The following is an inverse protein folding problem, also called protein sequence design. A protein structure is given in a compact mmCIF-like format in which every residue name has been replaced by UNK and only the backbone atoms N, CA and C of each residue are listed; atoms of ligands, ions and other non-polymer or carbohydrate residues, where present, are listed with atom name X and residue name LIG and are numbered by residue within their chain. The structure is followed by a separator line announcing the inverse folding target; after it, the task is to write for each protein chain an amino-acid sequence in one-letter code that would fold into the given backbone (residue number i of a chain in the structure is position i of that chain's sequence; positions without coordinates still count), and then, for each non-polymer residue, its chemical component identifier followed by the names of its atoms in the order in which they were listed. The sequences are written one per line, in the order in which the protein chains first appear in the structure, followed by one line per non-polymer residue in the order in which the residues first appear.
data_IF_572604126849
#
_entry.id   IF_572604126849
#
_cell.length_a   1.000
_cell.length_b   1.000
_cell.length_c   1.000
_cell.angle_alpha   90.00
_cell.angle_beta   90.00
_cell.angle_gamma   90.00
#
_symmetry.space_group_name_H-M   'P 1'
#
loop_
_entity.id
_entity.type
_entity.pdbx_description
1 polymer ?
#
# COMPACT_ATOMS: atom_id res chain seq x y z
N UNK A 1 -13.01 -0.78 -21.82
CA UNK A 1 -11.91 -1.38 -20.96
C UNK A 1 -11.36 -0.08 -20.03
N UNK A 2 -11.66 0.15 -19.16
CA UNK A 2 -11.29 1.42 -18.30
C UNK A 2 -10.03 1.08 -17.58
N UNK A 3 -9.15 2.14 -17.34
CA UNK A 3 -8.27 2.17 -16.88
C UNK A 3 -6.83 0.84 -16.29
N UNK A 4 -7.18 0.81 -15.47
CA UNK A 4 -5.62 -0.73 -15.49
C UNK A 4 -5.79 -1.74 -16.64
N UNK A 5 -6.63 -1.84 -16.93
CA UNK A 5 -7.10 -2.82 -18.00
C UNK A 5 -7.05 -2.63 -18.97
N UNK A 6 -7.16 -1.27 -19.80
CA UNK A 6 -6.67 -0.72 -20.91
C UNK A 6 -5.27 -0.87 -21.13
N UNK A 7 -4.31 -0.43 -19.90
CA UNK A 7 -2.79 -0.48 -20.05
C UNK A 7 -2.34 -2.09 -20.42
N UNK A 8 -2.94 -2.77 -19.41
CA UNK A 8 -2.88 -4.07 -19.67
C UNK A 8 -2.63 -5.07 -21.00
N UNK A 9 -4.10 -4.28 -21.78
CA UNK A 9 -3.97 -4.79 -23.14
C UNK A 9 -3.43 -3.94 -23.79
N UNK A 10 -2.93 -2.81 -23.82
CA UNK A 10 -2.38 -2.05 -24.53
C UNK A 10 -0.53 -2.68 -24.96
N UNK A 11 -0.47 -2.91 -23.44
CA UNK A 11 1.32 -3.40 -23.59
C UNK A 11 1.42 -5.21 -24.28
N UNK A 12 0.34 -5.88 -24.57
CA UNK A 12 -0.29 -7.07 -24.99
C UNK A 12 -0.14 -8.03 -24.33
N UNK A 13 0.12 -7.95 -22.58
CA UNK A 13 -0.08 -8.56 -21.93
C UNK A 13 -0.63 -10.11 -21.43
N UNK A 14 -0.66 -10.98 -21.73
CA UNK A 14 -1.81 -12.61 -21.50
C UNK A 14 -2.43 -12.35 -20.46
N UNK A 15 -3.61 -12.06 -20.12
CA UNK A 15 -4.84 -12.38 -18.75
C UNK A 15 -5.08 -13.71 -18.80
N UNK A 16 -5.36 -14.01 -17.35
CA UNK A 16 -5.45 -15.16 -17.02
C UNK A 16 -6.81 -15.02 -16.18
N UNK A 17 -7.81 -15.49 -16.36
CA UNK A 17 -8.92 -15.96 -15.15
C UNK A 17 -8.91 -16.46 -14.64
N UNK A 18 -9.48 -16.50 -13.04
CA UNK A 18 -9.78 -17.62 -12.32
C UNK A 18 -10.83 -16.75 -11.09
N UNK A 19 -11.60 -17.86 -10.37
CA UNK A 19 -12.00 -17.64 -9.11
C UNK A 19 -10.83 -17.14 -8.30
N UNK A 20 -11.27 -16.02 -6.98
CA UNK A 20 -10.16 -15.59 -6.33
C UNK A 20 -9.54 -16.69 -5.77
N UNK A 21 -10.75 -18.09 -5.13
CA UNK A 21 -10.07 -19.33 -4.76
C UNK A 21 -9.34 -20.15 -5.24
N UNK A 22 -8.99 -19.78 -6.06
CA UNK A 22 -8.31 -20.83 -7.34
C UNK A 22 -7.07 -19.83 -8.23
N UNK A 23 -6.83 -18.45 -7.63
CA UNK A 23 -5.65 -17.73 -8.05
C UNK A 23 -4.39 -18.69 -7.26
N UNK A 24 -4.21 -19.53 -6.44
CA UNK A 24 -2.98 -19.96 -6.00
C UNK A 24 -2.67 -20.85 -7.43
N UNK A 25 -3.41 -21.90 -6.88
CA UNK A 25 -3.44 -22.98 -8.25
C UNK A 25 -3.28 -22.96 -9.73
N UNK A 26 -3.70 -21.32 -10.08
CA UNK A 26 -4.13 -20.67 -11.40
C UNK A 26 -2.39 -20.53 -11.56
N UNK A 27 -1.60 -19.79 -10.57
CA UNK A 27 -0.88 -19.23 -10.72
C UNK A 27 0.77 -20.26 -10.98
N UNK A 28 0.50 -21.51 -9.67
CA UNK A 28 1.12 -22.88 -10.30
C UNK A 28 1.00 -23.71 -11.56
N UNK A 29 0.16 -23.59 -12.10
CA UNK A 29 -0.13 -24.40 -13.75
C UNK A 29 0.29 -23.62 -14.46
N UNK A 30 0.16 -21.81 -14.23
CA UNK A 30 0.95 -20.92 -15.33
C UNK A 30 2.77 -21.14 -15.66
N UNK A 31 2.64 -21.22 -14.00
CA UNK A 31 4.40 -21.27 -14.15
C UNK A 31 4.89 -22.62 -14.64
N UNK A 32 4.32 -23.79 -14.53
CA UNK A 32 4.66 -24.87 -15.07
C UNK A 32 4.10 -25.41 -16.13
N UNK A 33 3.34 -24.92 -16.67
CA UNK A 33 2.67 -24.63 -18.67
C UNK A 33 4.09 -23.69 -19.27
N UNK A 34 4.46 -22.83 -18.41
CA UNK A 34 5.19 -21.66 -19.29
C UNK A 34 6.98 -22.58 -19.00
N UNK A 35 7.79 -23.40 -17.82
CA UNK A 35 8.61 -24.23 -17.28
C UNK A 35 8.29 -25.14 -18.95
N UNK A 36 7.29 -26.03 -19.47
CA UNK A 36 7.12 -27.11 -20.22
C UNK A 36 7.48 -26.60 -21.44
N UNK A 37 7.08 -25.29 -21.77
CA UNK A 37 7.58 -24.82 -22.85
C UNK A 37 9.28 -24.21 -23.30
N UNK A 38 10.08 -24.10 -22.63
CA UNK A 38 11.14 -24.09 -22.44
C UNK A 38 11.35 -22.92 -21.85
N UNK A 39 10.16 -22.03 -21.25
CA UNK A 39 10.72 -21.03 -20.38
C UNK A 39 10.89 -20.48 -18.62
N UNK A 40 11.91 -19.56 -18.39
CA UNK A 40 12.01 -19.33 -17.05
C UNK A 40 11.28 -18.25 -16.27
N UNK A 41 10.30 -18.94 -16.01
CA UNK A 41 8.86 -17.95 -15.40
C UNK A 41 9.66 -17.11 -14.37
N UNK A 42 9.42 -15.55 -13.82
CA UNK A 42 9.52 -15.32 -12.61
C UNK A 42 8.43 -14.96 -11.51
N UNK A 43 8.24 -15.34 -10.48
CA UNK A 43 6.50 -15.01 -9.88
C UNK A 43 6.96 -13.81 -9.32
N UNK A 44 6.34 -12.62 -9.39
CA UNK A 44 5.96 -11.80 -9.22
C UNK A 44 4.89 -12.06 -8.00
N UNK A 45 4.67 -11.78 -6.55
CA UNK A 45 3.87 -11.85 -5.75
C UNK A 45 2.76 -10.65 -5.81
N UNK A 46 1.33 -10.74 -5.54
CA UNK A 46 0.56 -9.58 -5.94
C UNK A 46 1.19 -8.79 -4.52
N UNK A 47 0.94 -7.08 -4.91
CA UNK A 47 1.30 -6.14 -4.70
C UNK A 47 3.23 -6.44 -3.96
N UNK A 48 4.02 -6.74 -4.74
CA UNK A 48 5.34 -6.92 -4.26
C UNK A 48 5.75 -7.33 -3.24
N UNK A 49 4.99 -8.18 -2.62
CA UNK A 49 4.92 -8.94 -1.09
C UNK A 49 6.25 -9.77 -1.13
N UNK A 50 7.46 -9.39 -1.62
CA UNK A 50 8.60 -9.87 -1.22
C UNK A 50 9.63 -9.01 -0.91
N UNK A 51 11.01 -9.97 -0.27
CA UNK A 51 12.21 -9.05 -0.16
C UNK A 51 12.33 -7.59 -0.73
N UNK A 52 12.15 -7.72 -2.37
CA UNK A 52 13.07 -6.91 -2.91
C UNK A 52 11.88 -5.51 -3.01
N UNK A 53 11.12 -5.91 -2.67
CA UNK A 53 9.79 -4.77 -2.21
C UNK A 53 9.84 -4.17 -1.21
N UNK A 54 10.41 -4.63 0.22
CA UNK A 54 10.53 -4.46 1.14
C UNK A 54 11.94 -3.16 0.90
N UNK A 55 13.06 -3.40 0.31
CA UNK A 55 14.25 -2.73 0.39
C UNK A 55 13.39 -1.68 -1.20
N UNK A 56 12.87 -1.44 -1.91
CA UNK A 56 11.98 -0.53 -2.40
C UNK A 56 12.21 0.64 -1.67
N UNK A 57 11.34 0.15 -0.57
CA UNK A 57 10.54 1.18 0.59
C UNK A 57 11.38 2.01 1.66
N UNK A 58 12.73 0.44 1.94
CA UNK A 58 14.04 1.21 2.61
C UNK A 58 14.55 2.74 2.31
N UNK A 59 14.43 2.19 1.00
CA UNK A 59 15.40 3.09 0.03
C UNK A 59 14.25 5.10 -0.22
N UNK A 60 13.24 4.30 -0.53
CA UNK A 60 12.04 5.44 -0.82
C UNK A 60 12.05 6.09 0.65
N UNK A 61 12.49 6.17 1.87
CA UNK A 61 12.40 6.24 3.45
C UNK A 61 13.60 7.44 3.13
N UNK A 62 14.87 6.39 3.20
CA UNK A 62 16.26 7.39 1.99
C UNK A 62 15.98 8.43 2.09
N UNK A 63 15.48 8.14 0.78
CA UNK A 63 14.91 9.11 -0.36
C UNK A 63 14.16 10.43 -0.10
N UNK A 64 13.16 9.90 0.36
CA UNK A 64 12.65 10.65 1.28
C UNK A 64 13.67 12.26 2.24
N UNK A 65 14.39 11.31 3.21
CA UNK A 65 14.89 12.47 4.25
C UNK A 65 15.93 13.00 3.52
N UNK A 66 16.19 12.80 1.93
CA UNK A 66 17.24 13.65 1.34
C UNK A 66 16.43 14.92 0.80
N UNK A 67 15.19 14.57 0.86
CA UNK A 67 14.45 15.59 -0.36
C UNK A 67 13.57 16.51 0.78
N UNK A 68 13.73 16.34 2.01
CA UNK A 68 12.57 16.87 3.01
C UNK A 68 13.44 17.68 4.07
N UNK A 69 13.63 18.82 4.24
CA UNK A 69 14.42 19.99 5.23
C UNK A 69 13.48 19.68 6.47
N UNK A 70 12.57 19.79 6.62
CA UNK A 70 11.34 20.08 7.62
C UNK A 70 10.96 18.38 8.09
N UNK A 71 11.06 18.66 9.81
CA UNK A 71 10.82 17.43 9.98
C UNK A 71 9.05 17.22 10.02
N UNK A 72 8.32 16.25 10.30
CA UNK A 72 7.38 15.65 10.22
C UNK A 72 7.16 14.54 11.59
N UNK A 73 6.04 14.67 12.05
CA UNK A 73 5.37 14.19 13.41
C UNK A 73 4.51 13.03 12.66
N UNK A 74 4.46 12.40 11.80
CA UNK A 74 3.26 11.48 11.11
C UNK A 74 4.00 11.04 9.90
N UNK A 75 3.80 9.83 9.45
CA UNK A 75 3.37 9.27 8.21
C UNK A 75 2.39 8.93 7.80
N UNK A 76 1.55 8.63 7.32
CA UNK A 76 0.20 7.82 6.62
C UNK A 76 0.29 7.09 5.35
N UNK A 77 0.01 6.40 4.84
CA UNK A 77 -0.07 5.49 4.11
C UNK A 77 -1.46 4.55 3.85
N UNK A 78 -1.74 4.19 2.56
CA UNK A 78 -2.17 2.57 2.63
C UNK A 78 -1.76 1.84 2.74
N UNK A 79 -2.18 0.49 3.24
CA UNK A 79 -1.78 -0.37 3.71
C UNK A 79 -2.46 -1.76 3.16
N UNK A 80 -1.74 -2.44 2.55
CA UNK A 80 -2.48 -3.58 1.85
C UNK A 80 -1.98 -4.86 2.25
N UNK A 81 -0.84 -5.35 1.51
CA UNK A 81 0.11 -6.85 1.66
C UNK A 81 1.15 -6.24 3.05
N UNK A 82 1.18 -5.19 3.18
CA UNK A 82 1.82 -4.23 4.55
C UNK A 82 3.56 -4.58 4.16
N UNK A 83 3.97 -4.64 2.64
CA UNK A 83 5.04 -4.37 1.87
C UNK A 83 5.86 -2.97 2.23
N UNK A 84 4.98 -2.22 1.87
CA UNK A 84 4.91 -0.34 2.18
C UNK A 84 5.70 -0.20 3.58
N UNK A 85 4.88 -0.42 4.18
CA UNK A 85 4.40 0.04 5.49
C UNK A 85 6.14 -0.31 6.15
N UNK A 86 6.41 -1.76 5.82
CA UNK A 86 7.13 -2.91 6.43
C UNK A 86 8.58 -2.28 6.15
N UNK A 87 8.78 -1.66 5.04
CA UNK A 87 9.88 -1.07 4.08
C UNK A 87 9.91 0.62 4.90
N UNK A 88 9.37 1.06 5.01
CA UNK A 88 9.37 2.73 5.35
C UNK A 88 9.60 2.22 7.15
N UNK A 89 9.10 1.54 7.31
CA UNK A 89 8.82 1.22 9.43
C UNK A 89 10.75 0.63 9.11
N UNK A 90 10.96 -0.09 8.40
CA UNK A 90 12.59 -0.41 8.43
C UNK A 90 13.78 0.67 8.33
N UNK A 91 12.85 1.54 7.04
CA UNK A 91 14.16 2.26 6.63
C UNK A 91 14.28 3.83 7.91
N UNK A 92 12.87 3.85 8.92
CA UNK A 92 13.49 4.70 10.00
C UNK A 92 13.69 4.51 11.11
N UNK A 93 14.00 2.93 11.22
CA UNK A 93 14.44 2.06 12.14
C UNK A 93 15.97 2.70 11.97
N UNK A 94 16.36 1.96 10.65
CA UNK A 94 18.32 2.01 10.29
C UNK A 94 18.38 3.71 10.52
N UNK A 95 17.83 4.43 10.07
CA UNK A 95 17.95 6.39 10.04
C UNK A 95 17.47 6.71 11.34
N UNK A 96 17.17 6.12 12.32
CA UNK A 96 16.50 6.97 13.68
C UNK A 96 15.56 7.86 13.79
N UNK A 97 14.88 7.50 12.64
CA UNK A 97 13.47 8.22 12.53
C UNK A 97 12.42 8.40 14.25
N UNK A 98 11.56 9.25 14.41
CA UNK A 98 10.56 9.29 15.27
C UNK A 98 9.65 9.29 15.14
N UNK A 99 9.13 9.80 13.39
CA UNK A 99 7.94 10.29 13.50
C UNK A 99 6.81 8.46 13.66
N UNK A 100 5.36 9.15 13.31
CA UNK A 100 4.43 7.86 13.50
C UNK A 100 4.05 7.24 12.22
N UNK A 101 4.41 5.93 11.38
CA UNK A 101 4.53 5.84 10.12
C UNK A 101 2.86 4.63 10.76
N UNK A 102 1.91 5.60 10.18
CA UNK A 102 0.57 4.61 10.19
C UNK A 102 0.09 4.48 9.22
N UNK A 103 -0.32 2.74 9.18
CA UNK A 103 -0.58 2.41 7.74
C UNK A 103 -2.24 1.86 8.02
N UNK A 104 -2.71 3.17 7.48
CA UNK A 104 -4.25 2.75 6.87
C UNK A 104 -4.85 1.26 6.16
N UNK A 105 -5.77 0.29 6.79
CA UNK A 105 -6.05 -0.92 5.93
C UNK A 105 -6.72 -0.48 4.91
N UNK A 106 -6.65 -0.93 3.60
CA UNK A 106 -7.04 -1.00 2.52
C UNK A 106 -8.14 -2.21 2.48
N UNK A 107 -8.16 -3.21 3.10
CA UNK A 107 -8.79 -4.92 3.13
C UNK A 107 -8.84 -5.46 4.25
N UNK A 108 -7.44 -5.38 5.39
CA UNK A 108 -7.06 -6.40 6.44
C UNK A 108 -7.44 -6.29 7.72
N UNK A 109 -7.64 -7.03 8.69
CA UNK A 109 -7.52 -6.49 9.74
C UNK A 109 -6.23 -6.09 10.63
N UNK A 110 -6.09 -5.46 11.75
CA UNK A 110 -5.05 -4.80 12.14
C UNK A 110 -3.94 -6.24 12.36
N UNK A 111 -4.57 -7.40 13.20
CA UNK A 111 -3.80 -8.45 13.64
C UNK A 111 -2.90 -9.03 12.51
N UNK A 112 -3.49 -9.15 11.21
CA UNK A 112 -3.13 -9.91 10.10
C UNK A 112 -2.42 -8.88 9.48
N UNK A 113 -2.85 -7.58 9.07
CA UNK A 113 -1.73 -6.79 8.71
C UNK A 113 0.19 -6.41 9.68
N UNK A 114 -0.45 -6.52 10.62
CA UNK A 114 0.82 -6.55 11.49
C UNK A 114 1.30 -7.89 11.87
N UNK A 115 1.08 -9.00 11.38
CA UNK A 115 1.94 -10.06 10.95
C UNK A 115 2.57 -10.36 10.07
N UNK A 116 1.69 -9.59 9.00
CA UNK A 116 2.61 -9.67 7.44
C UNK A 116 3.28 -8.67 7.54
N UNK A 117 3.18 -7.48 8.48
CA UNK A 117 4.64 -6.40 8.32
C UNK A 117 5.76 -6.94 9.21
N UNK A 118 5.08 -7.67 10.46
CA UNK A 118 6.59 -8.81 10.90
C UNK A 118 7.03 -9.69 10.25
N UNK A 119 6.53 -10.11 9.24
CA UNK A 119 6.95 -10.97 8.27
C UNK A 119 7.87 -10.68 7.39
N UNK A 120 7.90 -8.95 7.04
CA UNK A 120 8.68 -8.58 6.65
C UNK A 120 9.89 -7.91 6.81
N UNK A 121 9.63 -7.68 8.02
CA UNK A 121 10.88 -7.35 9.40
C UNK A 121 11.76 -8.40 9.17
N UNK A 122 11.37 -9.93 9.48
CA UNK A 122 11.72 -11.05 9.55
C UNK A 122 12.77 -11.41 8.25
N UNK A 123 12.10 -11.00 7.11
CA UNK A 123 13.07 -11.61 5.79
C UNK A 123 13.73 -10.89 6.00
N UNK A 124 13.72 -9.03 5.86
CA UNK A 124 14.92 -8.34 5.97
C UNK A 124 16.02 -8.53 6.96
N UNK A 125 15.67 -9.21 8.40
CA UNK A 125 16.42 -9.26 8.91
C UNK A 125 17.58 -10.48 8.97
N UNK A 126 16.60 -12.00 8.05
CA UNK A 126 17.35 -12.78 7.77
C UNK A 126 18.63 -12.50 6.89
N UNK A 127 17.66 -11.51 5.92
CA UNK A 127 18.69 -11.43 4.42
C UNK A 127 20.10 -10.23 5.36
N UNK A 128 19.63 -9.38 5.34
CA UNK A 128 20.57 -8.27 5.91
C UNK A 128 21.96 -8.78 7.07
N UNK A 129 21.38 -9.61 8.45
CA UNK A 129 21.50 -10.00 9.15
C UNK A 129 21.70 -8.80 10.66
N UNK A 130 20.64 -7.66 9.80
CA UNK A 130 20.28 -6.55 10.63
C UNK A 130 18.94 -6.68 11.98
N UNK A 131 19.07 -6.63 13.14
CA UNK A 131 17.76 -6.50 13.62
C UNK A 131 17.36 -4.85 14.38
N UNK A 132 16.64 -4.31 13.45
CA UNK A 132 15.94 -2.93 13.33
C UNK A 132 15.18 -3.29 14.92
N UNK A 133 15.02 -2.18 15.46
CA UNK A 133 13.97 -1.78 16.71
C UNK A 133 12.97 -1.53 16.33
N UNK A 134 12.03 -2.06 16.52
CA UNK A 134 10.56 -1.82 15.80
C UNK A 134 9.70 -1.87 16.96
N UNK A 135 9.62 -0.86 17.69
CA UNK A 135 8.84 -1.33 19.31
C UNK A 135 7.16 -1.49 18.83
N UNK A 136 6.62 -0.85 17.92
CA UNK A 136 4.71 -1.44 17.52
C UNK A 136 4.77 -1.18 16.34
N UNK A 137 4.02 -1.89 15.37
CA UNK A 137 3.53 -1.57 13.77
C UNK A 137 2.15 -0.82 14.44
N UNK A 138 2.25 0.73 13.67
CA UNK A 138 0.81 1.12 13.71
C UNK A 138 -0.07 0.64 12.72
N UNK A 139 -0.45 -0.21 12.71
CA UNK A 139 -2.09 -0.57 11.22
C UNK A 139 -3.18 -0.27 11.65
N UNK A 140 -3.86 0.15 10.58
CA UNK A 140 -5.20 0.71 11.48
C UNK A 140 -6.40 0.18 10.81
N UNK A 141 -7.48 -0.47 11.02
CA UNK A 141 -7.87 -0.97 10.58
C UNK A 141 -9.70 -0.23 10.53
N UNK A 142 -9.88 0.28 11.66
CA UNK A 142 -10.77 1.38 11.99
C UNK A 142 -11.48 1.71 10.65
N UNK A 143 -10.98 1.97 9.71
CA UNK A 143 -11.28 2.65 8.28
C UNK A 143 -11.40 2.27 7.41
N UNK A 144 -11.91 0.42 7.78
CA UNK A 144 -11.80 -0.33 6.15
C UNK A 144 -13.43 -0.18 5.71
N UNK A 145 -14.10 0.99 5.88
CA UNK A 145 -15.02 1.38 4.84
C UNK A 145 -15.45 0.19 3.99
N UNK A 146 -16.34 -1.03 4.93
CA UNK A 146 -17.01 -2.20 3.67
C UNK A 146 -15.93 -3.14 3.17
N UNK A 147 -14.36 -3.23 3.97
CA UNK A 147 -13.42 -3.79 3.36
C UNK A 147 -13.12 -3.85 2.40
N UNK A 148 -12.16 -4.59 1.96
CA UNK A 148 -11.78 -5.07 -0.19
C UNK A 148 -12.41 -4.12 -0.76
N UNK A 149 -11.94 -3.19 -1.45
CA UNK A 149 -13.04 -2.61 -2.67
C UNK A 149 -14.25 -1.85 -1.93
N UNK A 150 -14.68 -2.47 -0.78
CA UNK A 150 -16.15 -1.50 0.11
C UNK A 150 -16.05 0.00 -0.06
N UNK A 151 -17.16 0.64 -0.63
CA UNK A 151 -17.42 1.93 -0.40
C UNK A 151 -17.75 2.38 0.71
N UNK A 152 -17.41 3.31 0.59
CA UNK A 152 -18.12 4.90 1.83
C UNK A 152 -18.58 5.85 1.71
N UNK A 153 -19.17 7.16 1.31
CA UNK A 153 -19.71 8.36 0.79
C UNK A 153 -18.63 8.97 1.42
N UNK A 154 -17.93 9.40 2.67
CA UNK A 154 -16.77 9.71 2.88
C UNK A 154 -15.59 9.54 2.09
N UNK A 155 -14.99 8.63 1.58
CA UNK A 155 -13.72 8.58 0.60
C UNK A 155 -14.29 9.41 -0.90
N UNK A 156 -15.63 9.39 -1.16
CA UNK A 156 -15.97 10.09 -2.45
C UNK A 156 -15.94 11.59 -1.92
N UNK A 157 -16.29 11.67 -0.85
CA UNK A 157 -15.96 13.38 -0.56
C UNK A 157 -14.64 14.06 -0.51
N UNK A 158 -13.76 13.25 0.34
CA UNK A 158 -12.66 13.18 0.53
C UNK A 158 -11.49 13.41 -1.35
N UNK A 159 -11.70 12.22 -1.56
CA UNK A 159 -11.53 12.59 -3.10
C UNK A 159 -11.89 14.06 -3.97
N UNK A 160 -12.75 14.50 -3.33
CA UNK A 160 -13.60 15.61 -4.30
C UNK A 160 -13.07 16.81 -3.69
N UNK A 161 -12.60 16.68 -2.68
CA UNK A 161 -11.89 17.91 -1.36
C UNK A 161 -10.51 17.86 -2.43
N UNK A 162 -9.94 16.50 -1.58
CA UNK A 162 -7.96 16.67 -2.09
C UNK A 162 -7.78 16.51 -3.82
N UNK A 163 -8.98 16.70 -5.16
CA UNK A 163 -8.66 17.10 -6.13
C UNK A 163 -9.22 18.61 -6.15
N UNK A 164 -10.66 19.32 -5.81
CA UNK A 164 -10.33 20.82 -5.70
C UNK A 164 -10.11 21.43 -5.22
N UNK A 165 -8.95 21.38 -3.92
CA UNK A 165 -8.26 21.83 -3.06
C UNK A 165 -7.11 21.71 -3.49
N UNK A 166 -6.23 20.90 -3.41
CA UNK A 166 -4.88 20.71 -3.55
C UNK A 166 -4.88 20.09 -4.89
N UNK A 167 -5.43 19.96 -5.66
CA UNK A 167 -4.79 19.41 -7.48
C UNK A 167 -4.65 17.79 -7.29
N UNK A 168 -4.88 17.43 -6.45
CA UNK A 168 -4.58 16.11 -5.57
C UNK A 168 -5.21 14.84 -6.13
N UNK A 169 -5.08 14.08 -7.09
CA UNK A 169 -5.70 13.04 -7.65
C UNK A 169 -5.51 11.41 -7.10
N UNK A 170 -6.54 11.29 -5.69
CA UNK A 170 -7.15 10.21 -4.79
C UNK A 170 -7.59 9.10 -5.94
N UNK A 171 -7.12 8.00 -5.38
CA UNK A 171 -8.15 6.59 -5.78
C UNK A 171 -9.01 6.19 -5.03
N UNK A 172 -9.67 5.80 -5.40
CA UNK A 172 -11.50 5.56 -4.29
C UNK A 172 -10.81 4.12 -3.74
N UNK A 173 -10.26 2.84 -3.80
CA UNK A 173 -9.47 1.75 -3.38
C UNK A 173 -8.29 1.96 -2.43
N UNK A 174 -7.52 2.70 -2.36
CA UNK A 174 -6.22 3.01 -1.76
C UNK A 174 -5.89 4.25 -1.52
N UNK A 175 -5.21 5.08 -2.00
CA UNK A 175 -5.12 6.29 -1.22
C UNK A 175 -6.51 7.47 -1.07
N UNK A 176 -7.54 7.59 -1.45
CA UNK A 176 -8.74 7.87 -0.91
C UNK A 176 -8.64 7.13 0.30
N UNK A 177 -8.95 5.85 0.24
CA UNK A 177 -8.65 5.19 1.76
C UNK A 177 -7.97 5.78 2.80
N UNK A 178 -7.10 5.82 2.28
CA UNK A 178 -6.03 5.87 3.35
C UNK A 178 -6.57 7.53 4.03
N UNK A 179 -6.26 8.24 2.78
CA UNK A 179 -6.65 9.79 3.10
C UNK A 179 -7.86 10.37 3.98
N UNK A 180 -8.77 9.32 3.61
CA UNK A 180 -10.01 9.35 5.03
C UNK A 180 -9.77 8.55 5.90
N UNK A 181 -9.18 8.05 6.14
CA UNK A 181 -8.52 7.66 7.58
C UNK A 181 -7.59 7.82 8.42
N UNK A 182 -6.75 8.58 7.61
CA UNK A 182 -5.92 9.91 7.98
C UNK A 182 -6.71 10.67 8.66
N UNK A 183 -7.31 11.45 8.49
CA UNK A 183 -8.38 12.54 8.62
C UNK A 183 -9.56 12.29 10.09
N UNK A 184 -9.92 11.04 9.78
CA UNK A 184 -11.05 10.80 10.95
C UNK A 184 -9.66 10.28 12.26
N UNK A 185 -8.51 9.22 11.46
CA UNK A 185 -7.68 9.24 12.91
C UNK A 185 -7.54 10.26 13.99
N UNK A 186 -6.51 11.49 12.76
CA UNK A 186 -6.06 12.65 13.65
C UNK A 186 -7.68 13.46 14.25
N UNK A 187 -8.96 13.27 13.84
CA UNK A 187 -9.86 13.92 14.55
C UNK A 187 -9.97 13.01 15.84
N UNK A 188 -10.26 11.62 15.94
CA UNK A 188 -10.33 10.71 17.07
C UNK A 188 -9.70 10.80 17.95
N UNK A 189 -8.16 11.09 17.76
CA UNK A 189 -7.09 11.48 18.66
C UNK A 189 -6.61 12.76 19.13
N UNK A 190 -7.79 13.35 18.96
CA UNK A 190 -7.55 15.09 18.94
C UNK A 190 -5.72 15.36 18.69
N UNK A 191 -5.09 15.03 17.30
CA UNK A 191 -4.65 15.31 16.60
C UNK A 191 -4.20 16.60 16.40
N UNK A 192 -3.54 17.42 16.94
CA UNK A 192 -3.46 18.86 15.97
C UNK A 192 -2.17 19.07 16.39
N UNK A 193 -1.59 20.74 15.39
CA UNK A 193 -0.83 21.54 15.21
C UNK A 193 0.32 20.59 14.94
N UNK A 194 0.37 19.48 14.20
CA UNK A 194 1.34 18.63 13.73
C UNK A 194 1.60 18.49 12.07
N UNK A 195 2.43 18.35 11.96
CA UNK A 195 3.90 17.71 9.80
C UNK A 195 3.05 16.75 10.18
N UNK A 196 2.16 16.37 8.89
CA UNK A 196 1.95 14.74 8.38
C UNK A 196 2.19 14.99 7.07
N UNK A 197 2.90 14.00 6.62
CA UNK A 197 3.42 13.30 5.62
C UNK A 197 2.43 12.42 5.34
N UNK A 198 1.56 12.74 4.09
CA UNK A 198 1.16 11.75 3.55
C UNK A 198 1.28 10.78 2.45
N UNK A 199 1.43 9.71 2.57
CA UNK A 199 2.29 8.72 0.93
C UNK A 199 1.82 8.35 -0.07
N UNK A 200 1.22 9.18 -0.81
CA UNK A 200 0.41 9.18 -2.17
C UNK A 200 1.23 7.87 -3.37
N UNK A 201 0.68 6.38 -2.58
CA UNK A 201 1.09 5.10 -3.37
C UNK A 201 0.54 5.04 -4.97
N UNK A 202 -0.18 6.23 -5.88
CA UNK A 202 -0.51 6.52 -6.53
C UNK A 202 -1.89 5.58 -7.02
N UNK A 203 -2.81 4.59 -7.89
CA UNK A 203 -3.69 4.15 -8.11
C UNK A 203 -4.55 5.08 -8.86
N UNK A 204 -4.06 6.27 -9.46
CA UNK A 204 -5.08 7.25 -10.34
C UNK A 204 -5.98 6.48 -11.51
N UNK A 205 -5.39 5.44 -12.08
CA UNK A 205 -5.84 5.23 -13.64
C UNK A 205 -7.70 4.04 -13.30
N UNK A 206 -7.22 3.91 -11.60
CA UNK A 206 -8.54 3.27 -10.63
C UNK A 206 -9.82 4.08 -10.83
N UNK A 207 -9.58 5.62 -10.52
CA UNK A 207 -10.15 6.58 -10.70
C UNK A 207 -11.15 6.15 -12.20
N UNK A 208 -10.58 6.42 -13.14
CA UNK A 208 -11.34 5.95 -14.71
C UNK A 208 -12.13 4.09 -14.66
N UNK A 209 -11.79 3.47 -13.47
CA UNK A 209 -12.68 2.39 -13.72
C UNK A 209 -13.60 2.58 -12.98
N UNK A 210 -14.25 3.53 -12.33
CA UNK A 210 -15.31 3.98 -11.03
C UNK A 210 -16.42 4.13 -11.94
N UNK A 211 -16.57 4.73 -13.32
CA UNK A 211 -17.85 5.35 -13.91
C UNK A 211 -18.88 4.36 -13.93
N UNK A 212 -19.97 4.62 -12.94
CA UNK A 212 -20.96 3.69 -12.50
C UNK A 212 -21.13 3.77 -11.14
N UNK A 213 -19.98 3.98 -10.24
CA UNK A 213 -20.36 3.73 -8.58
C UNK A 213 -20.12 5.44 -8.48
N UNK A 214 -20.98 5.83 -7.78
CA UNK A 214 -20.96 7.08 -7.00
C UNK A 214 -19.69 7.41 -6.03
N UNK A 215 -17.98 8.05 -7.06
CA UNK A 215 -17.40 8.91 -6.07
C UNK A 215 -17.43 9.94 -5.77
#
# INVERSE_FOLDING_TARGET
MPGNELLISLLGARRVWCDVKEVAPTIERELSKLRLEGKRPYFIKGGGHDLPGVFAYIQAYREMLGQISEPFDYIFLASGTGTTQAGLIIGQALSGGREKIIGVSTARLAWRGNQEIENCVRWYSDYSGQRPSIPSYLFCDDYLCGGNRGYHPGIGEVIREALGEYSLVLDPFYTGKAFYGMREYLTANGIKNKRILFWHTGGQPMLLTSAGRRV
#
